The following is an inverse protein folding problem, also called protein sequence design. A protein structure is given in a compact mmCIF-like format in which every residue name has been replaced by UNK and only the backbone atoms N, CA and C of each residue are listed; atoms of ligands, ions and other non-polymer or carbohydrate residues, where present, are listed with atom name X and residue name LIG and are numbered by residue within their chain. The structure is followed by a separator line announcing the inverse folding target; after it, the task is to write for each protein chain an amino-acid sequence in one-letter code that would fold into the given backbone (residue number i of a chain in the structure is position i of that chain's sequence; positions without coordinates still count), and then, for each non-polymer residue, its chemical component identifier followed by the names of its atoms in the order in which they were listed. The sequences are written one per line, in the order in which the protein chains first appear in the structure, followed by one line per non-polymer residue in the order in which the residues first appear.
data_IF_203180826389
#
_entry.id   IF_203180826389
#
_cell.length_a   1.000
_cell.length_b   1.000
_cell.length_c   1.000
_cell.angle_alpha   90.00
_cell.angle_beta   90.00
_cell.angle_gamma   90.00
#
_symmetry.space_group_name_H-M   'P 1'
#
loop_
_entity.id
_entity.type
_entity.pdbx_description
1 polymer ?
#
# COMPACT_ATOMS: atom_id res chain seq x y z
N UNK A 1 -42.48 -17.50 52.97
CA UNK A 1 -43.37 -16.20 52.60
C UNK A 1 -42.63 -15.77 51.69
N UNK A 2 -42.30 -16.06 50.18
CA UNK A 2 -42.42 -15.77 49.04
C UNK A 2 -43.29 -14.33 48.99
N UNK A 3 -42.66 -13.40 48.61
CA UNK A 3 -43.34 -12.25 47.89
C UNK A 3 -41.71 -11.98 47.03
N UNK A 4 -42.25 -12.37 45.47
CA UNK A 4 -41.08 -11.80 44.25
C UNK A 4 -42.11 -11.22 43.95
N UNK A 5 -41.45 -9.80 43.43
CA UNK A 5 -41.82 -8.55 43.02
C UNK A 5 -40.20 -8.43 41.55
N UNK A 6 -41.09 -8.85 41.16
CA UNK A 6 -39.80 -8.84 39.29
C UNK A 6 -40.34 -7.85 38.59
N UNK A 7 -39.76 -6.68 38.37
CA UNK A 7 -40.24 -5.55 37.83
C UNK A 7 -39.39 -4.85 37.04
N UNK A 8 -39.26 -5.29 35.21
CA UNK A 8 -38.16 -4.33 34.66
C UNK A 8 -36.88 -4.41 34.13
N UNK A 9 -35.95 -5.64 33.50
CA UNK A 9 -35.02 -5.61 33.03
C UNK A 9 -35.09 -4.84 31.59
N UNK A 10 -34.66 -3.67 31.58
CA UNK A 10 -34.25 -2.37 30.13
C UNK A 10 -32.84 -3.15 29.68
N UNK A 11 -33.32 -4.27 28.79
CA UNK A 11 -32.49 -4.81 27.65
C UNK A 11 -32.35 -3.97 26.49
N UNK A 12 -31.33 -3.09 26.93
CA UNK A 12 -30.60 -2.26 25.98
C UNK A 12 -29.76 -2.97 24.63
N UNK A 13 -30.32 -3.86 23.81
CA UNK A 13 -29.94 -4.50 23.07
C UNK A 13 -29.50 -3.19 21.91
N UNK A 14 -28.39 -3.43 21.85
CA UNK A 14 -27.89 -2.13 20.96
C UNK A 14 -26.91 -3.25 19.38
N UNK A 15 -28.26 -3.32 18.61
CA UNK A 15 -27.73 -4.26 17.51
C UNK A 15 -27.22 -3.06 16.30
N UNK A 16 -25.89 -2.58 16.66
CA UNK A 16 -25.05 -1.68 15.22
C UNK A 16 -23.82 -1.86 14.74
N UNK A 17 -23.60 -2.77 14.78
CA UNK A 17 -22.18 -3.13 14.60
C UNK A 17 -22.38 -3.87 13.54
N UNK A 18 -22.95 -3.83 12.18
CA UNK A 18 -23.01 -5.04 11.16
C UNK A 18 -23.38 -4.92 9.52
N UNK A 19 -23.91 -3.23 9.02
CA UNK A 19 -25.15 -3.32 8.29
C UNK A 19 -24.40 -2.60 7.24
N UNK A 20 -23.10 -1.86 7.54
CA UNK A 20 -22.29 -0.70 6.28
C UNK A 20 -21.40 -1.52 5.72
N UNK A 21 -21.10 -2.95 5.99
CA UNK A 21 -19.58 -3.65 5.30
C UNK A 21 -20.39 -4.00 3.95
N UNK A 22 -21.48 -4.51 3.91
CA UNK A 22 -21.95 -5.56 3.38
C UNK A 22 -22.23 -5.19 1.62
N UNK A 23 -22.54 -3.62 1.48
CA UNK A 23 -23.13 -3.25 0.10
C UNK A 23 -22.25 -2.66 -0.51
N UNK A 24 -20.68 -2.15 -0.27
CA UNK A 24 -19.62 -2.12 -1.04
C UNK A 24 -19.07 -3.03 -1.73
N UNK A 25 -18.68 -4.54 -1.30
CA UNK A 25 -18.16 -5.31 -2.13
C UNK A 25 -18.97 -6.18 -3.01
N UNK A 26 -19.99 -5.40 -3.60
CA UNK A 26 -20.78 -6.24 -4.16
C UNK A 26 -20.76 -5.64 -5.53
N UNK A 27 -20.78 -4.34 -5.92
CA UNK A 27 -20.39 -3.44 -6.86
C UNK A 27 -19.89 -3.39 -7.92
N UNK A 28 -18.17 -3.80 -7.37
CA UNK A 28 -16.91 -4.01 -7.65
C UNK A 28 -16.99 -5.02 -9.00
N UNK A 29 -18.02 -6.29 -7.99
CA UNK A 29 -17.53 -7.42 -9.40
C UNK A 29 -18.56 -7.50 -10.38
N UNK A 30 -20.14 -7.05 -10.16
CA UNK A 30 -20.65 -6.93 -11.67
C UNK A 30 -20.61 -6.43 -12.42
N UNK A 31 -18.95 -5.05 -13.00
CA UNK A 31 -18.73 -4.13 -13.69
C UNK A 31 -17.66 -5.26 -14.75
N UNK A 32 -17.11 -6.49 -14.40
CA UNK A 32 -16.03 -6.97 -14.56
C UNK A 32 -16.93 -8.24 -15.67
N UNK A 33 -18.07 -8.46 -15.17
CA UNK A 33 -19.12 -9.57 -15.98
C UNK A 33 -19.72 -8.89 -17.54
N UNK A 34 -19.56 -8.18 -18.17
CA UNK A 34 -20.46 -7.00 -19.15
C UNK A 34 -19.73 -6.57 -20.44
N UNK A 35 -18.67 -6.60 -20.49
CA UNK A 35 -18.07 -6.41 -21.59
C UNK A 35 -16.64 -6.99 -22.15
N UNK A 36 -17.22 -8.31 -23.44
CA UNK A 36 -16.58 -8.40 -24.02
C UNK A 36 -16.90 -7.61 -25.38
N UNK A 37 -15.66 -7.67 -26.44
CA UNK A 37 -15.78 -7.65 -27.75
C UNK A 37 -15.71 -5.81 -28.01
N UNK A 38 -14.51 -5.54 -28.57
CA UNK A 38 -14.31 -4.94 -29.68
C UNK A 38 -13.23 -4.80 -29.89
N UNK A 39 -12.87 -6.05 -30.96
CA UNK A 39 -11.60 -6.42 -31.76
C UNK A 39 -11.78 -5.25 -33.22
N UNK A 40 -10.71 -4.21 -32.49
CA UNK A 40 -9.91 -3.83 -34.22
C UNK A 40 -8.49 -4.32 -34.52
N UNK A 41 -8.30 -5.31 -35.43
CA UNK A 41 -7.47 -5.82 -35.89
C UNK A 41 -6.53 -4.95 -37.07
N UNK A 42 -5.10 -5.21 -36.62
CA UNK A 42 -4.53 -4.37 -38.37
C UNK A 42 -3.21 -4.93 -37.90
N UNK A 43 -2.89 -5.80 -39.33
CA UNK A 43 -1.59 -6.61 -38.98
C UNK A 43 -0.45 -6.27 -39.66
N UNK A 44 0.55 -6.70 -38.95
CA UNK A 44 1.45 -7.77 -40.02
C UNK A 44 3.06 -7.57 -38.53
N UNK A 45 3.53 -9.08 -38.51
CA UNK A 45 4.75 -9.43 -37.95
C UNK A 45 5.63 -8.95 -39.17
N UNK A 46 7.46 -9.98 -38.73
CA UNK A 46 7.78 -10.99 -37.62
C UNK A 46 9.18 -10.88 -37.20
N UNK A 47 9.25 -11.99 -36.19
CA UNK A 47 10.75 -12.44 -35.75
C UNK A 47 11.52 -12.09 -34.91
N UNK A 48 11.93 -12.58 -33.61
CA UNK A 48 12.90 -13.68 -33.36
C UNK A 48 12.81 -14.49 -32.05
N UNK A 49 13.37 -15.31 -31.89
CA UNK A 49 12.72 -16.71 -31.85
C UNK A 49 13.32 -17.47 -30.82
N UNK A 50 12.83 -18.23 -30.04
CA UNK A 50 12.98 -19.59 -29.50
C UNK A 50 13.29 -19.07 -27.96
N UNK A 51 13.01 -19.95 -27.04
CA UNK A 51 12.13 -21.52 -26.72
C UNK A 51 12.46 -21.40 -25.24
N UNK A 52 11.05 -21.33 -24.06
CA UNK A 52 11.11 -23.17 -23.78
C UNK A 52 9.73 -22.82 -22.70
N UNK A 53 8.79 -23.37 -23.24
CA UNK A 53 7.71 -24.02 -21.90
C UNK A 53 7.99 -24.59 -20.61
N UNK A 54 6.93 -24.87 -19.58
CA UNK A 54 5.96 -25.51 -18.93
C UNK A 54 5.81 -24.79 -17.59
N UNK A 55 4.36 -25.22 -17.15
CA UNK A 55 3.63 -24.12 -16.61
C UNK A 55 3.02 -24.44 -15.56
N UNK A 56 3.17 -24.14 -14.32
CA UNK A 56 1.80 -24.12 -13.01
C UNK A 56 1.50 -23.08 -12.33
N UNK A 57 -0.15 -22.72 -12.95
CA UNK A 57 -0.59 -21.84 -12.10
C UNK A 57 -0.82 -22.18 -10.59
N UNK A 58 -1.03 -21.39 -9.83
CA UNK A 58 -2.07 -21.07 -8.79
C UNK A 58 -1.58 -20.15 -7.30
N UNK A 59 -2.71 -19.39 -7.19
CA UNK A 59 -2.85 -17.96 -6.07
C UNK A 59 -1.97 -16.94 -6.26
N UNK A 60 -2.31 -15.79 -6.97
CA UNK A 60 -2.45 -14.10 -7.02
C UNK A 60 -2.25 -13.61 -5.67
N UNK A 61 -0.52 -13.83 -5.63
CA UNK A 61 -0.13 -12.49 -4.56
C UNK A 61 1.00 -12.02 -5.75
N UNK A 62 0.69 -10.43 -5.96
CA UNK A 62 1.41 -10.21 -7.28
C UNK A 62 2.90 -9.61 -6.66
N UNK A 63 3.37 -11.00 -6.69
CA UNK A 63 4.74 -10.84 -7.07
C UNK A 63 5.11 -10.99 -8.18
N UNK A 64 5.31 -9.63 -9.04
CA UNK A 64 6.43 -9.90 -9.99
C UNK A 64 7.79 -10.65 -9.44
N UNK A 65 7.79 -11.53 -10.14
CA UNK A 65 9.96 -11.94 -10.00
C UNK A 65 10.32 -11.47 -11.01
N UNK A 66 10.75 -10.12 -10.23
CA UNK A 66 11.57 -9.87 -11.02
C UNK A 66 13.11 -10.37 -11.19
N UNK A 67 13.43 -10.94 -12.31
CA UNK A 67 15.17 -11.38 -12.54
C UNK A 67 15.86 -10.49 -12.40
N UNK A 68 15.98 -9.39 -11.34
CA UNK A 68 16.84 -8.66 -11.31
C UNK A 68 18.02 -8.78 -10.53
N UNK A 69 19.45 -8.46 -10.83
CA UNK A 69 20.60 -8.83 -10.55
C UNK A 69 20.86 -7.87 -9.49
N UNK A 70 21.78 -8.88 -8.59
CA UNK A 70 22.11 -8.52 -7.45
C UNK A 70 23.24 -7.13 -6.75
N UNK A 71 23.73 -6.61 -8.21
CA UNK A 71 23.97 -5.44 -8.66
C UNK A 71 23.10 -4.10 -8.85
N UNK A 72 22.06 -4.69 -8.76
CA UNK A 72 20.63 -4.34 -9.22
C UNK A 72 19.92 -3.74 -8.22
N UNK A 73 19.65 -4.69 -7.38
CA UNK A 73 19.12 -5.34 -6.13
C UNK A 73 19.51 -4.46 -5.17
N UNK A 74 21.25 -4.31 -5.00
CA UNK A 74 22.16 -3.45 -4.16
C UNK A 74 22.23 -1.91 -4.76
N UNK A 75 21.33 -1.16 -5.72
CA UNK A 75 20.99 -0.05 -6.17
C UNK A 75 20.07 0.04 -5.82
N UNK A 76 19.08 -0.54 -5.82
CA UNK A 76 18.09 0.05 -5.71
C UNK A 76 17.57 0.13 -3.94
N UNK A 77 18.60 -0.90 -3.39
CA UNK A 77 17.90 -1.19 -1.80
C UNK A 77 19.19 0.16 -1.31
N UNK A 78 20.28 1.02 -1.66
CA UNK A 78 21.20 2.34 -1.74
C UNK A 78 20.32 3.29 -1.67
N UNK A 79 19.31 3.43 -3.11
CA UNK A 79 18.70 4.16 -3.60
C UNK A 79 17.85 4.59 -2.37
N UNK A 80 16.77 3.51 -1.98
CA UNK A 80 15.61 3.60 -0.65
C UNK A 80 16.25 4.28 0.12
N UNK A 81 17.54 4.16 0.87
CA UNK A 81 18.26 4.69 1.75
C UNK A 81 18.69 6.12 1.55
N UNK A 82 18.65 6.87 0.41
CA UNK A 82 18.67 7.87 -0.06
C UNK A 82 17.89 8.93 0.38
N UNK A 83 18.32 10.47 0.78
CA UNK A 83 17.37 11.79 0.93
C UNK A 83 16.66 11.88 0.04
N UNK A 84 15.27 11.99 -0.44
CA UNK A 84 14.84 12.41 -1.81
C UNK A 84 14.54 13.52 -2.05
N UNK A 85 15.11 14.17 -1.52
CA UNK A 85 15.30 16.11 -1.62
C UNK A 85 16.73 16.43 -2.20
N UNK A 86 17.75 15.65 -1.81
CA UNK A 86 19.20 16.11 -2.06
C UNK A 86 19.83 15.11 -2.76
N UNK A 87 19.28 13.87 -2.68
CA UNK A 87 19.73 12.91 -3.37
C UNK A 87 21.47 12.38 -3.41
N UNK A 88 21.56 12.95 -1.93
CA UNK A 88 23.13 12.80 -1.98
C UNK A 88 23.49 12.15 -0.80
N UNK A 89 22.66 12.55 0.56
CA UNK A 89 22.90 12.24 2.28
C UNK A 89 21.71 11.43 2.07
N UNK A 90 22.42 10.27 3.30
CA UNK A 90 21.04 8.84 3.68
C UNK A 90 19.49 9.80 4.16
N UNK A 91 18.91 9.35 4.27
CA UNK A 91 17.96 9.36 5.06
C UNK A 91 18.25 9.08 6.77
N UNK A 92 18.08 10.30 7.27
CA UNK A 92 17.96 10.11 8.90
C UNK A 92 16.69 11.12 9.50
N UNK A 93 16.12 11.14 9.14
CA UNK A 93 14.79 11.92 9.95
C UNK A 93 13.20 11.38 10.01
N UNK A 94 12.39 11.45 10.95
CA UNK A 94 11.45 10.89 10.77
C UNK A 94 10.50 12.01 11.12
N UNK A 95 9.26 12.50 10.58
CA UNK A 95 8.70 12.96 11.17
C UNK A 95 7.36 12.79 11.36
N UNK A 96 7.24 14.02 12.54
CA UNK A 96 5.93 13.49 13.58
C UNK A 96 4.56 14.11 13.22
N UNK A 97 3.61 14.19 13.42
CA UNK A 97 3.18 12.68 13.63
C UNK A 97 3.11 11.43 12.34
N UNK A 98 3.38 11.64 11.16
CA UNK A 98 2.96 10.71 10.20
C UNK A 98 4.11 9.89 9.98
N UNK A 99 5.25 9.32 10.73
CA UNK A 99 6.35 8.07 11.12
C UNK A 99 7.43 8.18 9.56
N UNK A 100 7.09 9.27 8.38
CA UNK A 100 8.05 9.28 7.11
C UNK A 100 8.93 9.46 7.48
N UNK A 101 9.93 8.91 7.00
CA UNK A 101 11.60 8.43 6.99
C UNK A 101 12.06 8.58 5.16
N UNK A 102 11.97 9.96 5.45
CA UNK A 102 12.39 10.33 3.23
C UNK A 102 13.47 11.35 3.67
N UNK A 103 13.68 11.67 4.19
CA UNK A 103 15.09 13.23 3.97
C UNK A 103 16.51 12.99 5.18
N UNK A 104 17.10 13.84 4.69
CA UNK A 104 18.53 14.07 4.94
C UNK A 104 18.28 14.84 6.14
N UNK A 105 19.06 14.94 7.41
CA UNK A 105 19.03 16.15 8.96
C UNK A 105 19.33 17.31 8.22
N UNK A 106 19.96 17.47 6.80
CA UNK A 106 20.18 18.67 6.17
C UNK A 106 18.63 19.47 5.36
N UNK A 107 18.55 18.45 5.02
CA UNK A 107 16.88 18.91 3.79
C UNK A 107 15.87 18.73 4.60
N UNK A 108 15.91 18.35 5.97
CA UNK A 108 14.47 18.29 7.09
C UNK A 108 14.61 19.73 7.67
N UNK A 109 15.67 20.29 7.76
CA UNK A 109 14.98 21.91 8.58
C UNK A 109 14.25 22.95 8.03
N UNK A 110 14.49 22.75 6.44
CA UNK A 110 13.43 24.21 5.84
C UNK A 110 12.15 23.57 5.18
N UNK A 111 11.53 22.13 5.96
CA UNK A 111 10.06 21.62 5.52
C UNK A 111 9.18 21.76 7.09
N UNK A 112 8.01 22.14 6.53
CA UNK A 112 6.84 22.51 7.49
C UNK A 112 5.84 21.36 6.88
N UNK A 113 5.72 20.67 6.18
CA UNK A 113 5.23 19.42 5.57
C UNK A 113 5.80 18.40 4.93
N UNK A 114 5.41 16.88 5.33
CA UNK A 114 6.14 15.81 5.04
C UNK A 114 6.14 15.74 3.25
N UNK A 115 7.11 15.36 2.75
CA UNK A 115 7.12 15.24 1.31
C UNK A 115 6.42 14.42 0.82
N UNK A 116 6.30 13.18 1.51
CA UNK A 116 5.53 11.95 1.10
C UNK A 116 3.80 12.19 1.17
N UNK A 117 3.21 12.60 2.70
CA UNK A 117 1.96 12.75 3.38
C UNK A 117 1.30 14.15 3.42
N UNK A 118 2.35 14.82 3.06
CA UNK A 118 1.64 16.10 3.06
C UNK A 118 1.30 17.07 4.30
N UNK A 119 1.33 15.99 5.42
CA UNK A 119 1.09 16.43 7.05
C UNK A 119 1.75 17.10 7.47
N UNK A 120 1.59 18.51 8.43
CA UNK A 120 2.55 19.32 8.49
C UNK A 120 2.75 18.84 9.97
N UNK A 121 4.48 18.91 9.68
CA UNK A 121 5.58 18.26 10.18
C UNK A 121 5.38 19.16 12.01
N UNK A 122 5.01 18.41 13.20
CA UNK A 122 4.83 19.00 14.29
C UNK A 122 6.43 18.84 15.02
N UNK A 123 6.95 17.96 14.83
CA UNK A 123 8.59 17.15 15.66
C UNK A 123 8.82 16.36 14.80
N UNK A 124 10.78 16.65 14.59
CA UNK A 124 11.84 15.63 14.08
C UNK A 124 12.37 14.76 15.16
N UNK A 125 12.62 13.22 14.68
CA UNK A 125 13.29 12.64 15.06
C UNK A 125 14.46 12.53 14.43
N UNK A 126 15.73 12.26 15.20
CA UNK A 126 16.79 11.90 14.30
C UNK A 126 16.94 10.32 14.34
N UNK A 127 17.36 9.60 13.66
CA UNK A 127 17.37 8.10 13.58
C UNK A 127 18.47 7.74 12.92
N UNK A 128 19.34 6.58 13.82
CA UNK A 128 20.63 5.91 13.16
C UNK A 128 20.15 4.35 12.42
N UNK A 129 20.22 4.04 11.00
CA UNK A 129 20.35 3.04 10.54
C UNK A 129 21.35 1.81 11.40
N UNK A 130 21.04 0.84 11.68
CA UNK A 130 22.33 -0.30 11.29
C UNK A 130 21.95 -1.48 11.37
#
# INVERSE_FOLDING_TARGET
MEEEDNDGAMNVDNPRLSEGVSKVLSTALQRALTEENRTDNCDNAPKESLQNSVQSEEAKGNETLVNISLEEENRMLKEARMCKICMDAEVGIVFLPCGHLTTCITCATNLQYCPLCRSTIKATVRTFLS
#
